data_IF_663258465106
#
_entry.id   IF_663258465106
#
_cell.length_a   1.000
_cell.length_b   1.000
_cell.length_c   1.000
_cell.angle_alpha   90.00
_cell.angle_beta   90.00
_cell.angle_gamma   90.00
#
_symmetry.space_group_name_H-M   'P 1'
#
loop_
_entity.id
_entity.type
_entity.pdbx_description
1 polymer ?
#
# COMPACT_ATOMS: atom_id res chain seq x y z
N UNK A 1 -29.55 2.58 7.84
CA UNK A 1 -27.93 2.67 7.84
C UNK A 1 -27.10 3.31 7.01
N UNK A 2 -25.76 4.23 7.14
CA UNK A 2 -25.55 4.82 6.16
C UNK A 2 -24.20 3.62 5.22
N UNK A 3 -24.04 4.02 3.56
CA UNK A 3 -23.39 3.25 3.26
C UNK A 3 -22.16 4.51 2.23
N UNK A 4 -21.64 3.92 1.26
CA UNK A 4 -20.47 4.84 0.54
C UNK A 4 -19.84 5.98 1.75
N UNK A 5 -19.57 7.17 0.67
CA UNK A 5 -18.60 8.47 1.33
C UNK A 5 -19.12 8.59 2.47
N UNK A 6 -20.23 9.23 2.87
CA UNK A 6 -21.13 9.28 3.79
C UNK A 6 -20.63 8.76 5.25
N UNK A 7 -20.61 7.14 4.84
CA UNK A 7 -20.69 5.89 5.98
C UNK A 7 -18.92 5.89 5.82
N UNK A 8 -17.95 5.87 5.11
CA UNK A 8 -16.64 5.93 5.14
C UNK A 8 -16.11 7.80 6.10
N UNK A 9 -16.39 8.45 5.88
CA UNK A 9 -16.43 9.22 6.36
C UNK A 9 -16.40 9.67 8.12
N UNK A 10 -17.49 9.40 8.51
CA UNK A 10 -18.46 9.15 9.71
C UNK A 10 -17.47 7.30 10.72
N UNK A 11 -17.19 6.49 10.18
CA UNK A 11 -16.31 5.68 10.42
C UNK A 11 -14.56 5.17 10.20
N UNK A 12 -14.26 6.32 9.00
CA UNK A 12 -12.89 6.02 8.40
C UNK A 12 -11.67 5.61 9.97
N UNK A 13 -11.72 6.48 11.00
CA UNK A 13 -10.90 6.37 12.20
C UNK A 13 -10.90 5.22 12.83
N UNK A 14 -11.75 4.50 12.96
CA UNK A 14 -11.43 2.82 13.57
C UNK A 14 -10.99 2.05 12.36
N UNK A 15 -10.91 2.40 11.36
CA UNK A 15 -9.86 1.11 10.50
C UNK A 15 -9.01 2.16 9.29
N UNK A 16 -7.85 2.70 10.65
CA UNK A 16 -6.03 3.57 9.89
C UNK A 16 -5.58 2.67 9.09
N UNK A 17 -4.97 3.55 8.06
CA UNK A 17 -3.71 2.78 7.76
C UNK A 17 -2.68 3.41 8.32
N UNK A 18 -1.28 2.59 8.36
CA UNK A 18 -0.21 3.03 8.98
C UNK A 18 0.64 3.43 8.16
N UNK A 19 1.46 4.42 7.76
CA UNK A 19 2.80 5.25 7.39
C UNK A 19 3.91 4.94 8.38
N UNK A 20 3.71 4.26 9.44
CA UNK A 20 4.82 4.53 10.25
C UNK A 20 5.43 3.21 9.73
N UNK A 21 6.72 3.06 9.75
CA UNK A 21 8.09 2.16 9.80
C UNK A 21 7.71 0.85 11.22
N UNK A 22 7.45 1.60 11.99
CA UNK A 22 7.13 0.32 13.31
C UNK A 22 6.02 0.08 13.26
N UNK A 23 5.12 -0.19 12.25
CA UNK A 23 4.28 -0.77 12.04
C UNK A 23 4.54 -2.08 11.37
N UNK A 24 5.36 -2.21 10.81
CA UNK A 24 6.10 -3.31 10.17
C UNK A 24 6.15 -4.49 10.82
N UNK A 25 6.01 -5.88 10.19
CA UNK A 25 6.80 -6.87 11.28
C UNK A 25 8.01 -6.83 11.52
N UNK A 26 8.37 -7.66 12.62
CA UNK A 26 9.85 -6.83 12.75
C UNK A 26 11.22 -7.52 12.13
N UNK A 27 11.11 -8.41 11.44
CA UNK A 27 12.26 -9.21 10.48
C UNK A 27 12.02 -7.86 9.29
N UNK A 28 10.98 -7.52 8.65
CA UNK A 28 11.09 -6.39 7.49
C UNK A 28 11.04 -4.57 8.15
N UNK A 29 10.46 -4.71 9.49
CA UNK A 29 10.66 -3.65 9.84
C UNK A 29 12.19 -2.80 9.61
N UNK A 30 13.11 -3.95 10.34
CA UNK A 30 14.95 -3.81 10.34
C UNK A 30 15.50 -3.54 9.75
N UNK A 31 14.81 -4.37 8.40
CA UNK A 31 15.28 -4.26 6.69
C UNK A 31 15.13 -3.01 6.14
N UNK A 32 14.02 -2.64 5.92
CA UNK A 32 13.46 -1.28 5.98
C UNK A 32 13.76 -0.25 6.34
N UNK A 33 14.48 -0.03 7.49
CA UNK A 33 14.79 0.95 8.33
C UNK A 33 16.47 0.71 7.84
N UNK A 34 17.16 -0.52 8.06
CA UNK A 34 18.64 -0.20 7.64
C UNK A 34 19.00 0.45 6.03
N UNK A 35 17.57 -0.08 5.39
CA UNK A 35 17.53 0.71 3.23
C UNK A 35 17.54 2.26 3.30
N UNK A 36 16.65 2.58 4.33
CA UNK A 36 16.03 3.84 4.45
C UNK A 36 17.18 4.92 4.99
N UNK A 37 17.62 4.32 5.81
CA UNK A 37 19.28 5.05 6.27
C UNK A 37 20.48 4.82 5.82
N UNK A 38 20.89 3.72 4.81
CA UNK A 38 21.34 4.16 3.65
C UNK A 38 21.07 4.79 2.73
N UNK A 39 19.87 5.09 2.26
CA UNK A 39 19.40 6.14 1.24
C UNK A 39 19.64 7.31 1.52
N UNK A 40 19.41 7.75 2.95
CA UNK A 40 19.24 9.02 3.18
C UNK A 40 20.80 9.58 3.39
N UNK A 41 21.96 8.88 3.88
CA UNK A 41 23.08 8.54 4.06
C UNK A 41 23.99 8.80 2.66
N UNK A 42 23.42 8.35 1.70
CA UNK A 42 23.71 9.02 0.38
C UNK A 42 23.22 9.78 -0.26
N UNK A 43 22.34 10.58 0.38
CA UNK A 43 22.13 12.03 -0.01
C UNK A 43 20.16 11.62 -0.61
N UNK A 44 19.74 10.46 -0.64
CA UNK A 44 18.17 10.45 -1.43
C UNK A 44 17.33 10.93 -0.29
N UNK A 45 16.60 11.17 -0.99
CA UNK A 45 15.03 11.14 -0.27
C UNK A 45 14.03 10.27 -0.25
N UNK A 46 13.16 9.59 1.01
CA UNK A 46 12.27 9.15 1.06
C UNK A 46 11.21 9.49 1.71
N UNK A 47 10.20 9.35 1.45
CA UNK A 47 8.81 9.71 1.09
C UNK A 47 8.05 8.33 1.80
N UNK A 48 7.41 7.95 2.97
CA UNK A 48 6.70 6.75 2.97
C UNK A 48 5.38 7.80 3.29
N UNK A 49 4.55 6.44 1.97
CA UNK A 49 2.74 7.00 2.07
C UNK A 49 1.65 6.00 3.02
N UNK A 50 2.53 4.82 3.12
CA UNK A 50 1.64 3.60 3.43
C UNK A 50 2.35 2.22 4.20
N UNK A 51 2.72 1.45 5.36
CA UNK A 51 3.08 0.85 5.61
C UNK A 51 1.60 -0.59 5.85
N UNK A 52 1.20 -0.64 6.97
CA UNK A 52 0.51 -1.21 7.78
C UNK A 52 -1.07 -0.93 7.15
N UNK A 53 -1.90 -2.15 6.73
CA UNK A 53 -3.33 -1.73 6.11
C UNK A 53 -4.06 -2.64 7.47
N UNK A 54 -5.29 -1.65 7.82
CA UNK A 54 -5.59 -2.37 8.29
C UNK A 54 -6.80 -3.35 8.12
N UNK A 55 -7.27 -4.77 8.53
CA UNK A 55 -7.47 -5.96 7.55
C UNK A 55 -9.49 -5.61 7.10
N UNK A 56 -10.01 -4.82 8.13
CA UNK A 56 -11.31 -4.52 7.53
C UNK A 56 -11.44 -3.57 6.64
N UNK A 57 -10.15 -2.23 6.64
CA UNK A 57 -9.96 -1.39 5.81
C UNK A 57 -9.82 -2.12 4.13
N UNK A 58 -9.05 -3.43 4.24
CA UNK A 58 -9.00 -3.87 2.78
C UNK A 58 -9.89 -4.75 2.65
N UNK A 59 -10.79 -4.95 3.52
CA UNK A 59 -12.32 -5.48 2.74
C UNK A 59 -12.96 -4.49 2.61
N UNK A 60 -13.41 -3.49 3.22
CA UNK A 60 -14.15 -2.66 2.64
C UNK A 60 -13.93 -1.76 1.30
N UNK A 61 -11.99 -1.92 0.90
CA UNK A 61 -11.84 -1.43 -0.63
C UNK A 61 -12.27 -2.56 -1.26
N UNK A 62 -11.87 -3.81 -0.90
CA UNK A 62 -12.29 -5.05 -1.82
C UNK A 62 -13.37 -5.31 -2.19
N UNK A 63 -14.96 -5.37 -1.06
CA UNK A 63 -16.01 -5.12 -1.78
C UNK A 63 -16.57 -4.08 -2.02
N UNK A 64 -16.53 -2.74 -2.18
CA UNK A 64 -16.35 -1.39 -2.88
C UNK A 64 -16.40 -1.47 -4.45
N UNK A 65 -14.53 -1.87 -4.38
CA UNK A 65 -14.78 -2.73 -6.17
C UNK A 65 -15.51 -3.41 -6.67
N UNK A 66 -16.01 -4.54 -5.83
CA UNK A 66 -16.16 -5.74 -6.15
C UNK A 66 -17.63 -5.13 -6.53
N UNK A 67 -18.61 -4.24 -5.76
CA UNK A 67 -19.70 -3.86 -6.14
C UNK A 67 -20.04 -3.14 -7.13
N UNK A 68 -19.18 -1.97 -7.30
CA UNK A 68 -18.98 -0.77 -8.18
C UNK A 68 -18.96 -1.94 -9.50
N UNK A 69 -18.03 -2.51 -10.24
CA UNK A 69 -17.33 -3.47 -11.02
C UNK A 69 -19.03 -4.56 -10.98
N UNK A 70 -19.52 -4.90 -10.33
CA UNK A 70 -20.72 -5.75 -10.49
C UNK A 70 -20.35 -7.24 -10.18
N UNK A 71 -18.76 -7.62 -10.13
CA UNK A 71 -18.30 -8.82 -9.51
C UNK A 71 -19.07 -9.97 -8.94
N UNK A 72 -19.65 -9.14 -7.88
CA UNK A 72 -20.09 -9.25 -6.39
C UNK A 72 -21.82 -8.30 -6.26
N UNK A 73 -23.23 -9.25 -5.92
CA UNK A 73 -23.91 -8.24 -5.81
C UNK A 73 -23.93 -8.26 -4.46
N UNK A 74 -24.58 -6.64 -3.98
CA UNK A 74 -24.37 -6.55 -2.52
C UNK A 74 -25.12 -7.34 -1.72
N UNK A 75 -25.96 -8.06 -1.79
CA UNK A 75 -26.78 -8.72 -0.94
C UNK A 75 -25.23 -10.12 -0.36
N UNK A 76 -24.30 -10.51 -1.25
CA UNK A 76 -23.80 -11.52 -0.97
C UNK A 76 -22.26 -10.91 -0.92
N UNK A 77 -22.15 -9.84 -0.46
CA UNK A 77 -21.28 -9.37 0.03
C UNK A 77 -20.88 -9.98 1.76
N UNK A 78 -20.36 -10.64 2.25
CA UNK A 78 -19.47 -11.63 3.64
C UNK A 78 -19.80 -10.54 4.52
N UNK A 79 -20.85 -10.46 5.70
CA UNK A 79 -20.83 -10.04 6.71
C UNK A 79 -19.42 -9.43 7.24
N UNK A 80 -18.67 -8.13 7.84
CA UNK A 80 -17.03 -7.85 8.11
C UNK A 80 -17.27 -7.22 9.91
N UNK A 81 -16.99 -8.75 10.68
CA UNK A 81 -16.63 -8.78 12.11
C UNK A 81 -16.42 -7.18 12.41
N UNK A 82 -16.82 -6.48 13.20
CA UNK A 82 -17.09 -5.01 13.81
C UNK A 82 -17.60 -4.25 12.70
N UNK A 83 -17.61 -4.77 11.88
CA UNK A 83 -18.16 -3.19 10.84
C UNK A 83 -19.46 -2.93 9.97
N UNK A 84 -20.38 -2.49 10.68
CA UNK A 84 -21.39 -2.42 10.24
C UNK A 84 -21.74 -1.16 8.98
N UNK A 85 -21.58 -1.58 7.93
CA UNK A 85 -21.70 -1.18 6.65
C UNK A 85 -23.09 -1.95 6.18
N UNK A 86 -23.83 -0.53 5.47
CA UNK A 86 -25.06 -1.35 4.16
C UNK A 86 -24.73 -1.36 2.88
N UNK A 87 -24.27 -2.67 2.52
CA UNK A 87 -24.03 -3.09 0.97
C UNK A 87 -25.14 -2.47 0.52
N UNK A 88 -26.02 -3.41 0.68
CA UNK A 88 -27.45 -4.15 -0.31
C UNK A 88 -28.23 -2.56 0.20
N UNK A 89 -28.57 -2.06 -1.00
CA UNK A 89 -30.29 -0.47 -0.72
C UNK A 89 -31.08 -1.66 -1.11
N UNK A 90 -31.10 -2.58 -1.55
CA UNK A 90 -32.45 -3.29 -2.44
C UNK A 90 -32.99 -2.33 -3.53
N UNK A 91 -31.63 -1.72 -4.26
CA UNK A 91 -31.93 -0.48 -5.21
C UNK A 91 -30.35 -1.37 -5.98
N UNK A 92 -29.98 -1.53 -6.84
CA UNK A 92 -28.37 -1.81 -7.26
C UNK A 92 -27.91 -0.62 -7.55
N UNK A 93 -28.67 0.27 -8.18
CA UNK A 93 -27.69 1.39 -8.77
C UNK A 93 -27.64 2.28 -7.77
N UNK A 94 -28.25 2.27 -6.86
CA UNK A 94 -27.90 2.88 -5.65
C UNK A 94 -26.76 2.15 -4.74
N UNK A 95 -26.96 0.92 -4.62
CA UNK A 95 -25.93 0.05 -4.19
C UNK A 95 -24.25 0.51 -4.92
N UNK A 96 -24.72 0.66 -5.96
CA UNK A 96 -22.86 0.35 -6.89
C UNK A 96 -22.57 2.32 -6.79
N UNK A 97 -23.60 2.80 -6.85
CA UNK A 97 -23.40 4.36 -6.56
C UNK A 97 -22.51 4.53 -4.76
N UNK A 98 -23.01 3.97 -3.99
CA UNK A 98 -22.12 3.94 -2.75
C UNK A 98 -20.93 3.31 -2.97
N UNK A 99 -20.66 2.10 -3.61
CA UNK A 99 -19.82 1.51 -3.79
C UNK A 99 -18.58 2.29 -4.27
N UNK A 100 -19.27 3.31 -5.64
CA UNK A 100 -18.37 3.57 -6.08
C UNK A 100 -17.82 4.74 -5.77
N UNK A 101 -18.66 5.49 -4.61
CA UNK A 101 -17.92 6.34 -4.29
C UNK A 101 -16.35 6.25 -3.19
N UNK A 102 -16.74 4.85 -2.28
CA UNK A 102 -15.32 4.72 -1.91
C UNK A 102 -14.57 3.67 -2.75
N UNK A 103 -15.11 3.59 -3.88
CA UNK A 103 -13.66 3.16 -4.57
C UNK A 103 -12.80 4.61 -4.95
N UNK A 104 -13.59 5.85 -5.14
CA UNK A 104 -13.56 7.14 -5.81
C UNK A 104 -12.51 7.74 -4.70
N UNK A 105 -13.04 7.78 -3.03
CA UNK A 105 -12.35 7.98 -2.16
C UNK A 105 -11.29 7.28 -1.66
N UNK A 106 -10.55 5.79 -1.95
CA UNK A 106 -10.00 5.34 -1.48
C UNK A 106 -8.38 5.18 -2.65
N UNK A 107 -9.24 5.51 -3.88
CA UNK A 107 -8.18 6.05 -5.64
C UNK A 107 -7.88 4.80 -5.98
N UNK A 108 -8.75 3.50 -5.47
CA UNK A 108 -9.01 2.09 -6.40
C UNK A 108 -8.75 2.34 -7.67
N UNK A 109 -7.09 1.99 -8.62
CA UNK A 109 -7.57 1.70 -9.64
C UNK A 109 -7.96 0.07 -10.15
N UNK A 110 -7.29 -0.73 -9.49
CA UNK A 110 -7.46 -2.44 -9.74
C UNK A 110 -8.23 -2.92 -8.27
N UNK A 111 -8.47 -4.20 -8.61
CA UNK A 111 -9.53 -5.23 -7.47
C UNK A 111 -8.26 -4.92 -6.47
N UNK A 112 -8.52 -4.29 -4.89
CA UNK A 112 -7.58 -4.27 -4.02
C UNK A 112 -7.43 -6.07 -3.70
N UNK A 113 -6.62 -6.39 -2.87
CA UNK A 113 -5.99 -8.49 -2.90
C UNK A 113 -6.51 -7.92 -1.06
N UNK A 114 -7.20 -9.01 -0.71
CA UNK A 114 -7.26 -9.48 0.60
C UNK A 114 -6.23 -10.02 1.56
N UNK A 115 -5.29 -10.81 0.68
CA UNK A 115 -3.77 -11.48 0.76
C UNK A 115 -2.66 -10.24 0.37
N UNK A 116 -3.24 -8.89 0.43
CA UNK A 116 -2.12 -7.87 0.63
C UNK A 116 -1.18 -8.07 1.40
N UNK A 117 0.41 -7.81 1.19
CA UNK A 117 1.24 -7.38 2.03
C UNK A 117 1.19 -6.15 2.74
N UNK A 118 0.75 -5.32 2.82
CA UNK A 118 0.33 -4.34 3.70
C UNK A 118 -0.57 -4.89 4.24
N UNK A 119 -1.23 -6.03 4.80
CA UNK A 119 -2.40 -6.49 5.43
C UNK A 119 -1.79 -7.19 6.40
N UNK A 120 -0.31 -7.73 6.54
CA UNK A 120 0.61 -8.62 6.73
C UNK A 120 1.69 -7.65 7.79
N UNK A 121 1.65 -6.59 7.18
CA UNK A 121 2.87 -5.79 7.50
C UNK A 121 4.33 -6.41 7.21
N UNK A 122 3.96 -6.54 5.86
CA UNK A 122 4.91 -6.94 5.12
C UNK A 122 5.52 -5.94 3.90
N UNK A 123 4.79 -4.68 4.00
CA UNK A 123 5.29 -3.99 2.80
C UNK A 123 5.01 -2.49 2.92
N UNK A 124 5.67 -2.03 2.32
CA UNK A 124 6.06 -0.15 2.16
C UNK A 124 5.90 0.30 0.81
N UNK A 125 4.94 1.30 0.91
CA UNK A 125 4.98 2.07 -0.10
C UNK A 125 5.87 3.48 -0.23
N UNK A 126 6.63 3.65 -1.27
CA UNK A 126 8.02 4.77 -0.70
C UNK A 126 8.04 5.22 -2.15
N UNK A 127 8.25 6.77 -2.13
CA UNK A 127 8.35 7.55 -2.95
C UNK A 127 10.21 8.15 -2.62
N UNK A 128 11.19 7.62 -3.44
CA UNK A 128 12.58 7.63 -3.24
C UNK A 128 13.11 8.66 -4.60
N UNK A 129 13.68 9.42 -4.40
CA UNK A 129 14.72 10.41 -5.53
C UNK A 129 15.71 11.15 -4.86
N UNK A 130 16.34 11.16 -6.06
CA UNK A 130 18.15 11.69 -5.80
C UNK A 130 18.21 12.73 -6.59
N UNK A 131 19.28 13.39 -6.22
CA UNK A 131 20.08 14.73 -7.89
C UNK A 131 21.57 13.80 -7.95
N UNK A 132 22.06 14.51 -9.05
CA UNK A 132 23.49 13.50 -9.53
C UNK A 132 23.24 12.28 -9.10
N UNK A 133 24.59 11.85 -9.26
CA UNK A 133 24.63 10.42 -9.08
C UNK A 133 25.43 10.33 -7.44
N UNK A 134 24.79 9.13 -6.74
CA UNK A 134 24.76 9.28 -5.37
C UNK A 134 25.88 7.67 -4.88
N UNK A 135 26.25 7.67 -3.95
CA UNK A 135 27.29 6.37 -3.67
C UNK A 135 26.43 5.62 -2.37
N UNK A 136 25.38 4.80 -2.88
CA UNK A 136 24.94 3.51 -1.94
C UNK A 136 25.36 2.60 -1.52
N UNK A 137 25.33 2.19 -0.50
CA UNK A 137 25.93 1.37 0.24
C UNK A 137 24.56 -0.09 0.10
N UNK A 138 25.19 -0.91 -0.21
CA UNK A 138 24.16 -2.16 -0.09
C UNK A 138 24.83 -2.90 1.76
N UNK A 139 23.87 -3.70 1.69
CA UNK A 139 23.70 -4.67 2.98
C UNK A 139 25.10 -5.08 3.28
N UNK A 140 25.79 -5.75 2.75
CA UNK A 140 27.28 -5.93 2.72
C UNK A 140 28.10 -4.74 3.03
N UNK A 141 28.09 -3.57 3.07
CA UNK A 141 28.92 -2.45 3.30
C UNK A 141 29.68 -1.96 2.20
N UNK A 142 28.99 -2.77 0.35
CA UNK A 142 29.89 -2.13 -0.53
C UNK A 142 29.08 -0.71 -1.38
N UNK A 143 29.99 0.41 -1.72
CA UNK A 143 29.42 1.49 -2.61
C UNK A 143 29.02 1.03 -3.45
N UNK A 144 27.69 1.61 -4.14
CA UNK A 144 27.22 1.22 -5.57
C UNK A 144 26.85 2.72 -6.12
N UNK A 145 27.64 3.08 -7.23
CA UNK A 145 26.71 4.16 -7.76
C UNK A 145 25.48 4.33 -8.67
N UNK A 146 24.67 5.17 -7.85
CA UNK A 146 23.45 5.20 -8.31
C UNK A 146 22.94 6.60 -9.29
N UNK A 147 23.07 6.20 -10.36
CA UNK A 147 22.95 7.82 -11.49
C UNK A 147 21.02 7.68 -12.06
N UNK A 148 21.01 8.04 -13.06
CA UNK A 148 19.89 7.94 -13.75
C UNK A 148 18.82 6.49 -14.19
N UNK A 149 18.01 6.05 -13.69
CA UNK A 149 16.62 7.44 -13.75
C UNK A 149 16.90 7.70 -12.00
N UNK A 150 16.48 9.29 -11.94
CA UNK A 150 16.53 9.31 -10.30
C UNK A 150 15.31 8.77 -9.63
N UNK A 151 15.04 7.93 -9.51
CA UNK A 151 13.40 7.65 -8.68
C UNK A 151 13.46 5.79 -8.67
N UNK A 152 12.43 5.93 -7.49
CA UNK A 152 12.60 4.46 -6.60
C UNK A 152 11.91 3.65 -7.89
N UNK A 153 11.01 4.14 -8.32
CA UNK A 153 10.14 3.45 -9.09
C UNK A 153 10.77 2.36 -10.83
N UNK A 154 11.71 3.26 -10.72
CA UNK A 154 12.52 2.80 -12.21
C UNK A 154 13.66 2.31 -12.57
N UNK A 155 14.63 3.00 -11.24
CA UNK A 155 15.90 2.59 -11.55
C UNK A 155 16.39 0.95 -10.91
N UNK A 156 16.45 0.36 -11.72
CA UNK A 156 16.86 -1.40 -11.67
C UNK A 156 17.96 -1.67 -10.57
N UNK A 157 19.17 -0.48 -10.63
CA UNK A 157 20.33 -0.61 -9.85
C UNK A 157 20.20 -0.58 -8.41
N UNK A 158 18.48 0.52 -7.90
CA UNK A 158 18.23 0.45 -6.43
C UNK A 158 17.46 -0.74 -6.19
N UNK A 159 16.56 -0.90 -7.43
CA UNK A 159 16.12 -2.15 -7.02
C UNK A 159 16.69 -3.14 -6.55
N UNK A 160 17.70 -3.28 -7.65
CA UNK A 160 18.92 -4.66 -6.85
C UNK A 160 19.37 -4.41 -5.64
N UNK A 161 19.77 -3.03 -5.34
CA UNK A 161 20.34 -2.68 -4.04
C UNK A 161 19.45 -3.18 -3.00
N UNK A 162 18.49 -2.80 -3.24
CA UNK A 162 16.92 -3.26 -2.15
C UNK A 162 16.86 -4.36 -2.06
N UNK A 163 17.16 -4.85 -2.74
CA UNK A 163 16.66 -6.54 -2.40
C UNK A 163 17.94 -7.16 -1.77
N UNK A 164 19.17 -6.38 -2.22
CA UNK A 164 20.30 -6.97 -0.72
C UNK A 164 20.09 -6.84 0.50
N UNK A 165 18.79 -5.70 0.82
CA UNK A 165 18.89 -5.70 2.38
C UNK A 165 17.32 -6.32 2.53
N UNK A 166 16.70 -7.02 2.29
CA UNK A 166 15.54 -7.90 1.99
C UNK A 166 14.57 -7.00 1.36
N UNK A 167 14.20 -5.87 0.76
CA UNK A 167 13.05 -4.69 0.42
C UNK A 167 13.03 -5.04 -1.11
N UNK A 168 12.07 -5.60 -1.71
CA UNK A 168 12.18 -6.27 -2.71
C UNK A 168 11.42 -5.04 -3.34
N UNK A 169 10.98 -4.97 -4.90
CA UNK A 169 10.42 -4.05 -5.39
C UNK A 169 9.27 -4.80 -6.73
N UNK A 170 8.12 -4.28 -6.53
CA UNK A 170 6.76 -4.72 -7.32
C UNK A 170 6.99 -3.94 -8.07
N UNK A 171 7.51 -4.19 -9.54
CA UNK A 171 7.67 -3.01 -10.72
C UNK A 171 6.42 -2.92 -11.37
N UNK A 172 5.32 -3.69 -11.17
CA UNK A 172 3.71 -3.04 -11.58
C UNK A 172 3.03 -2.26 -10.96
N UNK A 173 3.77 -2.28 -9.58
CA UNK A 173 3.12 -0.65 -8.73
C UNK A 173 4.04 -0.21 -7.93
N UNK A 174 4.19 1.18 -9.00
CA UNK A 174 5.53 2.47 -8.77
C UNK A 174 5.72 2.39 -7.39
N UNK A 175 4.94 3.09 -6.52
CA UNK A 175 5.67 2.86 -4.69
C UNK A 175 5.79 1.96 -3.98
N UNK A 176 4.91 0.88 -4.20
CA UNK A 176 5.49 -0.69 -3.69
C UNK A 176 6.54 -1.46 -3.65
N UNK A 177 6.93 -2.00 -2.23
CA UNK A 177 8.36 -2.38 -1.91
C UNK A 177 7.77 -3.41 -1.06
N UNK A 178 8.00 -4.60 -1.13
CA UNK A 178 7.74 -5.91 -0.01
C UNK A 178 8.80 -6.71 0.26
N UNK A 179 8.91 -7.53 1.40
CA UNK A 179 10.00 -8.71 1.45
C UNK A 179 10.11 -9.54 0.49
N UNK A 180 8.73 -9.87 -0.45
CA UNK A 180 9.14 -10.64 -1.30
C UNK A 180 8.84 -9.96 -2.95
N UNK A 181 8.06 -8.86 -2.94
CA UNK A 181 8.26 -7.90 -4.14
C UNK A 181 7.04 -8.30 -4.55
N UNK A 182 6.39 -8.90 -3.84
CA UNK A 182 4.66 -8.84 -4.48
C UNK A 182 3.80 -8.23 -3.43
#
# INVERSE_FOLDING_TARGET
MLSGAAWWHANQARFPNSAAIGDLVPAFRDAVTDFIEALREAGATVKVSATRRNRTRAQLMHYSWRIAHGSIVPKDVPAIPGCAIKWDHKDLARSKQGAQEMVDLFGIAFQPSLTSRHIEGRAIDMTIGWAGTIQLRDKAGKLRALGAPRSGDTNKDLHAIGATYGVRKLVSDPPHWSDDGR
#
